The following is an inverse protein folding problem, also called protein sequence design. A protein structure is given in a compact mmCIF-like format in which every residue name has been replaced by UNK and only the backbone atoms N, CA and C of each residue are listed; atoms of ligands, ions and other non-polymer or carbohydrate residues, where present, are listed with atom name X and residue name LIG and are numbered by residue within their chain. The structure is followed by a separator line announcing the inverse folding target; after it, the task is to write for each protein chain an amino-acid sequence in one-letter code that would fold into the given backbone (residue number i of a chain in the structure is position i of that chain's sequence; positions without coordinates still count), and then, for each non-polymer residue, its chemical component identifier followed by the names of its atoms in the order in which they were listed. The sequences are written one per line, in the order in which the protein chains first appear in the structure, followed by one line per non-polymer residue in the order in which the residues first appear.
data_IF_916376892482
#
_entry.id   IF_916376892482
#
_cell.length_a   1.000
_cell.length_b   1.000
_cell.length_c   1.000
_cell.angle_alpha   90.00
_cell.angle_beta   90.00
_cell.angle_gamma   90.00
#
_symmetry.space_group_name_H-M   'P 1'
#
loop_
_entity.id
_entity.type
_entity.pdbx_description
1 polymer ?
#
# COMPACT_ATOMS: atom_id res chain seq x y z
N UNK A 1 -11.45 -28.29 8.43
CA UNK A 1 -12.48 -26.87 8.35
C UNK A 1 -12.18 -26.03 9.36
N UNK A 2 -12.20 -26.30 10.70
CA UNK A 2 -11.86 -25.10 11.95
C UNK A 2 -10.98 -24.71 11.69
N UNK A 3 -9.54 -25.11 11.80
CA UNK A 3 -8.25 -24.99 11.11
C UNK A 3 -7.58 -24.07 10.50
N UNK A 4 -8.56 -24.09 9.40
CA UNK A 4 -8.14 -22.87 8.03
C UNK A 4 -8.39 -21.99 8.56
N UNK A 5 -9.56 -21.19 9.58
CA UNK A 5 -10.27 -20.15 9.97
C UNK A 5 -9.52 -19.78 11.10
N UNK A 6 -8.69 -20.19 11.84
CA UNK A 6 -8.11 -20.34 13.40
C UNK A 6 -7.23 -19.12 13.06
N UNK A 7 -7.75 -17.99 12.58
CA UNK A 7 -6.61 -16.38 12.72
C UNK A 7 -5.59 -16.62 13.97
N UNK A 8 -4.20 -17.16 14.18
CA UNK A 8 -3.60 -16.69 15.13
C UNK A 8 -2.07 -16.23 15.22
N UNK A 9 -2.25 -15.15 13.82
CA UNK A 9 -0.97 -14.32 14.33
C UNK A 9 -1.20 -13.55 15.50
N UNK A 10 0.27 -13.13 15.99
CA UNK A 10 0.44 -12.58 17.63
C UNK A 10 1.18 -11.69 17.46
N UNK A 11 2.07 -11.35 15.94
CA UNK A 11 2.85 -9.93 16.03
C UNK A 11 2.29 -8.93 15.90
N UNK A 12 2.56 -7.88 16.24
CA UNK A 12 2.21 -6.19 16.44
C UNK A 12 1.91 -5.73 15.38
N UNK A 13 1.40 -5.17 15.31
CA UNK A 13 1.21 -3.92 13.94
C UNK A 13 2.25 -3.21 14.64
N UNK A 14 3.40 -2.42 13.43
CA UNK A 14 4.02 -1.28 14.07
C UNK A 14 4.09 -0.25 13.28
N UNK A 15 4.26 0.80 13.31
CA UNK A 15 4.19 2.25 12.27
C UNK A 15 5.07 1.42 11.19
N UNK A 16 6.46 1.14 11.05
CA UNK A 16 7.49 0.41 10.65
C UNK A 16 6.48 0.00 9.28
N UNK A 17 6.22 -1.46 9.63
CA UNK A 17 4.98 -2.36 8.85
C UNK A 17 3.94 -0.83 8.02
N UNK A 18 3.41 -0.17 8.64
CA UNK A 18 2.37 0.58 8.45
C UNK A 18 2.82 1.01 6.95
N UNK A 19 4.14 2.14 7.18
CA UNK A 19 5.01 2.95 6.22
C UNK A 19 5.42 1.61 5.18
N UNK A 20 6.04 0.88 5.09
CA UNK A 20 6.39 -0.51 4.14
C UNK A 20 4.86 -0.92 3.28
N UNK A 21 4.16 -0.85 4.01
CA UNK A 21 3.01 -1.14 3.34
C UNK A 21 2.29 -0.50 2.16
N UNK A 22 2.50 1.16 2.72
CA UNK A 22 2.34 2.19 2.20
C UNK A 22 3.39 2.37 0.72
N UNK A 23 4.61 1.99 1.19
CA UNK A 23 5.88 2.44 0.30
C UNK A 23 5.91 1.19 -1.08
N UNK A 24 5.60 0.19 -0.47
CA UNK A 24 5.70 -1.00 -1.14
C UNK A 24 4.39 -0.83 -2.36
N UNK A 25 3.11 -0.60 -1.32
CA UNK A 25 2.01 -0.11 -2.31
C UNK A 25 2.27 0.81 -3.83
N UNK A 26 2.64 1.68 -3.38
CA UNK A 26 2.74 3.18 -4.28
C UNK A 26 4.20 2.78 -4.94
N UNK A 27 5.18 2.17 -4.84
CA UNK A 27 6.18 1.81 -5.88
C UNK A 27 5.77 0.49 -7.11
N UNK A 28 4.98 -0.12 -6.26
CA UNK A 28 4.86 -1.11 -7.00
C UNK A 28 3.40 -0.42 -8.23
N UNK A 29 2.65 0.47 -7.59
CA UNK A 29 1.13 0.98 -8.68
C UNK A 29 2.41 2.11 -9.59
N UNK A 30 3.24 2.47 -9.44
CA UNK A 30 3.73 3.77 -9.93
C UNK A 30 4.51 2.67 -10.97
N UNK A 31 5.26 1.98 -10.67
CA UNK A 31 5.49 1.06 -11.31
C UNK A 31 4.70 0.58 -12.69
N UNK A 32 3.78 0.00 -12.45
CA UNK A 32 2.85 -0.48 -13.09
C UNK A 32 1.89 0.36 -14.03
N UNK A 33 1.76 1.64 -13.82
CA UNK A 33 1.08 2.57 -14.23
C UNK A 33 2.13 2.93 -15.50
N UNK A 34 3.78 2.87 -15.02
CA UNK A 34 5.38 3.44 -16.09
C UNK A 34 4.92 1.87 -16.88
N UNK A 35 4.13 1.02 -17.17
CA UNK A 35 4.38 -0.47 -18.07
C UNK A 35 5.31 -1.41 -17.45
N UNK A 36 5.56 -1.53 -16.27
CA UNK A 36 6.11 -2.45 -16.28
C UNK A 36 5.27 -3.18 -14.61
N UNK A 37 4.78 -4.60 -14.53
CA UNK A 37 4.17 -5.24 -13.42
C UNK A 37 5.04 -5.74 -12.52
N UNK A 38 6.13 -5.91 -12.98
CA UNK A 38 7.18 -6.66 -12.01
C UNK A 38 8.40 -5.79 -11.93
N UNK A 39 8.76 -5.76 -10.40
CA UNK A 39 8.99 -4.50 -9.83
C UNK A 39 10.27 -5.18 -8.59
N UNK A 40 11.10 -4.37 -9.17
CA UNK A 40 12.34 -4.76 -7.78
C UNK A 40 11.97 -3.92 -6.89
N UNK A 41 11.80 -4.18 -5.72
CA UNK A 41 11.45 -3.41 -4.62
C UNK A 41 12.23 -3.76 -3.36
N UNK A 42 12.98 -2.99 -2.57
CA UNK A 42 13.87 -3.56 -1.38
C UNK A 42 14.98 -4.65 -1.76
N UNK A 43 14.85 -5.17 -2.63
CA UNK A 43 15.46 -6.30 -3.73
C UNK A 43 14.73 -7.62 -3.80
N UNK A 44 13.61 -7.44 -3.52
CA UNK A 44 12.67 -8.24 -3.79
C UNK A 44 12.22 -7.74 -4.98
N UNK A 45 11.68 -9.23 -5.61
CA UNK A 45 10.92 -9.17 -6.47
C UNK A 45 9.07 -9.08 -6.42
N UNK A 46 8.88 -8.25 -6.61
CA UNK A 46 7.36 -7.29 -5.85
C UNK A 46 6.45 -8.02 -7.38
N UNK A 47 5.26 -8.50 -6.72
CA UNK A 47 4.58 -8.17 -8.26
C UNK A 47 2.83 -7.85 -7.31
N UNK A 48 1.30 -8.05 -8.43
CA UNK A 48 0.54 -7.17 -7.89
C UNK A 48 0.05 -7.66 -6.50
N UNK A 49 0.06 -9.07 -5.84
CA UNK A 49 -0.10 -9.57 -4.79
C UNK A 49 0.54 -9.09 -3.80
N UNK A 50 2.15 -8.51 -3.74
CA UNK A 50 2.08 -7.93 -2.81
C UNK A 50 1.52 -6.90 -2.49
N UNK A 51 1.42 -5.92 -3.66
CA UNK A 51 0.65 -4.30 -3.62
C UNK A 51 -0.90 -4.81 -3.09
N UNK A 52 -1.47 -6.13 -3.50
CA UNK A 52 -3.02 -6.15 -2.89
C UNK A 52 -2.66 -6.63 -1.00
N UNK A 53 -1.76 -7.07 -1.05
CA UNK A 53 -1.60 -7.35 0.58
C UNK A 53 -1.07 -6.23 1.62
N UNK A 54 -0.24 -4.95 0.97
CA UNK A 54 -0.27 -3.84 1.06
C UNK A 54 -1.42 -3.15 1.65
N UNK A 55 -1.97 -2.72 0.41
CA UNK A 55 -3.14 -1.91 0.68
C UNK A 55 -4.26 -2.67 1.67
N UNK A 56 -4.05 -3.71 1.30
CA UNK A 56 -5.71 -4.72 2.15
C UNK A 56 -5.39 -4.62 3.44
N UNK A 57 -4.11 -4.64 4.25
CA UNK A 57 -3.61 -4.70 5.50
C UNK A 57 -3.94 -3.23 5.82
N UNK A 58 -3.88 -2.43 5.02
CA UNK A 58 -3.90 -1.23 5.36
C UNK A 58 -4.96 -0.58 5.76
N UNK A 59 -6.08 -0.70 4.90
CA UNK A 59 -7.80 -0.69 4.53
C UNK A 59 -8.54 -1.75 6.17
N UNK A 60 -8.04 -2.59 6.20
CA UNK A 60 -8.53 -3.17 7.13
C UNK A 60 -7.78 -2.88 8.49
N UNK A 61 -6.72 -2.47 8.81
CA UNK A 61 -6.31 -1.83 9.88
C UNK A 61 -7.18 -0.31 10.18
N UNK A 62 -7.38 0.17 9.43
CA UNK A 62 -8.35 1.69 9.24
C UNK A 62 -9.90 1.18 10.09
N UNK A 63 -10.25 -0.05 9.23
CA UNK A 63 -11.85 -0.66 10.21
C UNK A 63 -11.58 -1.12 11.24
N UNK A 64 -11.23 -1.84 11.30
CA UNK A 64 -11.06 -2.79 12.28
C UNK A 64 -10.72 -2.44 13.45
N UNK A 65 -11.26 -2.80 14.83
CA UNK A 65 -11.09 -1.96 16.14
C UNK A 65 -9.58 -2.51 16.79
N UNK A 66 -9.20 -4.24 15.82
CA UNK A 66 -7.24 -4.52 16.24
C UNK A 66 -6.80 -3.87 15.53
N UNK A 67 -6.92 -2.66 14.39
CA UNK A 67 -6.03 -1.62 13.97
C UNK A 67 -5.28 -0.50 14.53
N UNK A 68 -4.69 -1.27 15.75
CA UNK A 68 -4.12 -0.34 16.97
C UNK A 68 -2.33 -0.93 16.56
N UNK A 69 -1.38 0.34 16.59
CA UNK A 69 -0.48 0.23 16.35
C UNK A 69 0.40 -0.42 17.94
N UNK A 70 1.38 -0.61 17.58
CA UNK A 70 2.13 -1.36 19.37
C UNK A 70 2.27 -0.10 20.13
N UNK A 71 2.30 1.21 19.47
CA UNK A 71 2.69 2.50 20.73
C UNK A 71 0.96 2.26 21.05
N UNK A 72 -0.31 1.61 20.74
CA UNK A 72 -1.01 2.23 20.92
C UNK A 72 -2.06 3.12 20.41
N UNK A 73 -1.75 3.65 19.20
CA UNK A 73 -2.16 4.56 18.48
C UNK A 73 -3.22 3.68 17.64
N UNK A 74 -4.20 4.38 17.26
CA UNK A 74 -5.27 3.32 16.49
C UNK A 74 -5.00 3.80 15.03
N UNK A 75 -4.75 2.70 14.03
CA UNK A 75 -4.61 3.00 12.59
C UNK A 75 -5.88 3.90 11.93
N UNK A 76 -5.74 4.99 11.45
CA UNK A 76 -6.99 5.95 11.08
C UNK A 76 -6.29 6.65 9.10
N UNK A 77 -7.54 6.80 9.04
CA UNK A 77 -7.58 7.54 7.59
C UNK A 77 -6.90 8.91 7.14
N UNK A 78 -6.76 9.68 8.19
CA UNK A 78 -5.80 10.28 8.53
C UNK A 78 -4.28 10.61 8.30
N UNK A 79 -3.92 9.47 9.45
CA UNK A 79 -2.58 9.14 9.72
C UNK A 79 -2.11 8.61 8.84
N UNK A 80 -2.57 8.12 7.20
CA UNK A 80 -2.17 7.40 6.22
C UNK A 80 -1.89 8.01 5.09
N UNK A 81 -2.65 9.29 5.18
CA UNK A 81 -2.93 10.74 4.59
C UNK A 81 -1.10 11.45 4.94
N UNK A 82 -0.98 11.14 5.85
CA UNK A 82 0.14 11.96 6.85
C UNK A 82 1.32 11.11 6.48
N UNK A 83 1.02 10.39 6.36
CA UNK A 83 2.04 9.28 6.12
C UNK A 83 3.12 9.08 4.64
N UNK A 84 1.87 9.39 3.49
CA UNK A 84 1.74 9.06 2.24
C UNK A 84 3.20 10.32 1.53
N UNK A 85 2.92 11.58 2.02
CA UNK A 85 4.06 12.13 1.77
C UNK A 85 5.37 12.03 2.14
N UNK A 86 5.52 11.74 2.99
CA UNK A 86 7.10 11.19 3.82
C UNK A 86 7.28 9.89 3.57
N UNK A 87 6.59 8.72 2.85
CA UNK A 87 7.10 7.67 2.04
C UNK A 87 7.28 8.78 0.71
N UNK A 88 6.84 9.03 0.33
CA UNK A 88 7.23 9.29 -1.68
C UNK A 88 8.46 10.21 -1.37
N UNK A 89 8.81 10.87 -0.11
CA UNK A 89 10.20 11.55 -0.03
C UNK A 89 11.20 10.65 -0.10
N UNK A 90 11.27 8.79 0.38
CA UNK A 90 11.54 8.16 0.79
C UNK A 90 12.00 7.31 -0.63
N UNK A 91 10.68 7.39 -1.77
CA UNK A 91 10.70 6.89 -2.92
C UNK A 91 11.58 7.41 -4.05
N UNK A 92 11.23 8.71 -3.57
CA UNK A 92 12.31 9.62 -4.79
C UNK A 92 13.67 9.34 -4.95
N UNK A 93 14.27 8.82 -4.12
CA UNK A 93 15.86 8.63 -4.37
C UNK A 93 16.06 7.07 -4.88
N UNK A 94 14.72 6.25 -5.06
CA UNK A 94 15.12 4.75 -5.17
C UNK A 94 15.12 4.55 -6.20
N UNK A 95 14.78 5.57 -7.40
CA UNK A 95 13.75 5.49 -8.72
C UNK A 95 14.81 6.58 -9.39
N UNK A 96 14.92 6.47 -10.95
CA UNK A 96 14.98 6.82 -11.37
C UNK A 96 14.57 8.74 -11.45
N UNK A 97 15.06 9.82 -11.59
CA UNK A 97 14.56 10.69 -11.96
C UNK A 97 13.83 10.93 -12.91
N UNK A 98 13.94 10.62 -14.06
CA UNK A 98 12.54 10.76 -15.16
C UNK A 98 11.66 9.96 -14.90
N UNK A 99 11.72 8.60 -14.09
CA UNK A 99 10.77 8.31 -13.19
C UNK A 99 9.77 8.26 -13.00
N UNK A 100 10.25 9.09 -11.79
CA UNK A 100 9.50 9.76 -10.76
C UNK A 100 8.61 11.60 -11.29
N UNK A 101 7.92 11.07 -11.57
CA UNK A 101 7.22 11.73 -12.13
C UNK A 101 5.81 11.96 -12.12
N UNK A 102 4.55 12.64 -12.58
CA UNK A 102 3.33 12.73 -12.41
C UNK A 102 2.16 11.60 -12.19
N UNK A 103 2.85 10.18 -13.07
CA UNK A 103 2.69 8.75 -12.92
C UNK A 103 3.08 8.34 -11.14
N UNK A 104 4.00 8.44 -10.63
CA UNK A 104 4.38 8.26 -8.99
C UNK A 104 3.20 9.67 -8.29
N UNK A 105 2.77 10.52 -8.55
CA UNK A 105 1.84 11.37 -7.54
C UNK A 105 0.83 10.43 -7.90
N UNK A 106 0.02 9.48 -8.70
CA UNK A 106 -1.06 9.24 -9.53
C UNK A 106 -1.13 8.02 -8.55
N UNK A 107 -0.30 6.83 -8.56
CA UNK A 107 0.26 5.94 -8.13
C UNK A 107 -0.14 6.21 -6.52
N UNK A 108 0.27 7.50 -5.77
CA UNK A 108 0.08 7.73 -4.39
C UNK A 108 -1.32 7.72 -3.99
N UNK A 109 -2.19 8.86 -5.27
CA UNK A 109 -3.47 8.95 -5.20
C UNK A 109 -4.30 8.10 -5.34
N UNK A 110 -4.37 6.98 -5.97
CA UNK A 110 -4.65 6.05 -6.08
C UNK A 110 -4.66 4.93 -4.98
N UNK A 111 -3.39 5.25 -4.12
CA UNK A 111 -3.24 3.88 -3.22
C UNK A 111 -4.03 4.43 -1.87
N UNK A 112 -3.70 6.04 -1.78
CA UNK A 112 -4.78 6.42 -1.21
C UNK A 112 -6.31 6.22 -1.08
N UNK A 113 -6.91 6.15 -1.94
CA UNK A 113 -8.06 5.99 -2.19
C UNK A 113 -8.57 4.43 -1.83
N UNK A 114 -8.00 3.41 -2.23
CA UNK A 114 -8.14 2.25 -1.98
C UNK A 114 -8.15 1.67 -1.28
N UNK A 115 -6.70 2.00 -0.16
CA UNK A 115 -6.86 2.15 1.10
C UNK A 115 -7.77 2.81 2.04
N UNK A 116 -8.12 3.96 2.05
CA UNK A 116 -9.25 4.64 2.52
C UNK A 116 -10.65 4.48 2.17
N UNK A 117 -10.89 3.79 1.14
CA UNK A 117 -12.17 3.67 0.70
C UNK A 117 -13.21 4.30 1.85
N UNK A 118 -14.62 3.21 1.56
CA UNK A 118 -15.39 2.75 2.50
C UNK A 118 -15.64 1.25 2.37
N UNK A 119 -15.88 1.00 0.83
CA UNK A 119 -15.97 -0.50 0.87
C UNK A 119 -14.79 -1.15 0.40
N UNK A 120 -14.43 -1.86 0.25
CA UNK A 120 -13.22 -2.33 -0.36
C UNK A 120 -13.31 -3.17 -1.97
N UNK A 121 -12.26 -2.30 -3.07
CA UNK A 121 -12.16 -2.58 -3.98
C UNK A 121 -11.31 -3.85 -4.20
N UNK A 122 -12.44 -5.03 -5.01
CA UNK A 122 -11.84 -6.08 -5.08
C UNK A 122 -10.37 -6.33 -5.41
N UNK A 123 -9.83 -6.10 -6.72
CA UNK A 123 -8.91 -6.09 -6.87
C UNK A 123 -7.96 -4.39 -7.61
N UNK A 124 -6.86 -3.60 -6.90
CA UNK A 124 -6.58 -2.96 -7.43
C UNK A 124 -6.32 -2.83 -9.04
N UNK A 125 -6.08 -3.65 -9.73
CA UNK A 125 -6.09 -3.87 -11.09
C UNK A 125 -6.81 -2.83 -11.65
N UNK A 126 -8.20 -3.08 -10.99
CA UNK A 126 -9.50 -2.02 -12.31
C UNK A 126 -9.27 -0.95 -11.89
N UNK A 127 -8.90 -0.28 -11.15
CA UNK A 127 -8.50 1.62 -11.54
C UNK A 127 -7.41 1.53 -12.00
N UNK A 128 -6.42 0.82 -11.56
CA UNK A 128 -5.12 1.02 -12.41
C UNK A 128 -5.25 0.93 -13.98
N UNK A 129 -6.07 -0.05 -14.55
CA UNK A 129 -6.46 -0.35 -15.89
C UNK A 129 -7.52 0.71 -16.61
N UNK A 130 -8.30 1.48 -15.79
CA UNK A 130 -8.84 2.51 -15.89
C UNK A 130 -8.00 3.62 -16.11
N UNK A 131 -7.07 3.71 -15.86
CA UNK A 131 -6.01 4.65 -16.06
C UNK A 131 -4.65 4.21 -17.10
N UNK A 132 -4.69 3.25 -17.54
CA UNK A 132 -4.00 2.62 -18.88
C UNK A 132 -4.80 3.04 -20.30
N UNK A 133 -4.52 3.89 -21.04
CA UNK A 133 -4.49 4.08 -22.35
C UNK A 133 -4.60 2.57 -23.10
#
# INVERSE_FOLDING_TARGET
PEQWLDFRPTTPITEAGLRNNINVGIQYLGAWLGGNGCVPIHNLMEDAATAEISRSQVWQWIRSPKGVLIDGRKVTAEMVRELIPQEMEKIKPTIPEAAFNATYVRAAEIFEQMSTAEDFVEFLTLPLYEEMD
#
